data_IF_376200614644
#
_entry.id   IF_376200614644
#
_cell.length_a   1.000
_cell.length_b   1.000
_cell.length_c   1.000
_cell.angle_alpha   90.00
_cell.angle_beta   90.00
_cell.angle_gamma   90.00
#
_symmetry.space_group_name_H-M   'P 1'
#
loop_
_entity.id
_entity.type
_entity.pdbx_description
1 polymer ?
#
# COMPACT_ATOMS: atom_id res chain seq x y z
N UNK A 1 -10.18 1.81 10.24
CA UNK A 1 -9.32 1.64 9.47
C UNK A 1 -8.43 0.58 9.37
N UNK A 2 -9.08 0.09 8.32
CA UNK A 2 -7.82 -0.77 7.08
C UNK A 2 -8.29 -0.05 5.67
N UNK A 3 -8.24 0.98 5.72
CA UNK A 3 -8.49 1.53 4.31
C UNK A 3 -6.81 1.14 2.99
N UNK A 4 -7.20 1.10 2.07
CA UNK A 4 -5.66 0.24 1.27
C UNK A 4 -6.69 1.47 -0.07
N UNK A 5 -5.23 1.65 -1.07
CA UNK A 5 -5.74 1.98 -2.00
C UNK A 5 -5.75 1.34 -3.12
N UNK A 6 -6.49 2.10 -4.39
CA UNK A 6 -6.43 1.51 -5.66
C UNK A 6 -4.93 1.18 -6.12
N UNK A 7 -4.25 1.79 -6.02
CA UNK A 7 -2.31 1.67 -6.49
C UNK A 7 -2.35 0.62 -5.63
N UNK A 8 -2.18 0.53 -4.36
CA UNK A 8 -1.87 -0.80 -3.59
C UNK A 8 -2.64 -2.28 -4.52
N UNK A 9 -3.66 -2.04 -4.70
CA UNK A 9 -4.80 -3.29 -5.33
C UNK A 9 -3.72 -3.45 -6.66
N UNK A 10 -3.35 -2.29 -6.98
CA UNK A 10 -2.90 -2.62 -8.79
C UNK A 10 -1.25 -3.39 -8.80
N UNK A 11 -0.57 -2.73 -7.64
CA UNK A 11 0.80 -3.34 -6.99
C UNK A 11 0.91 -4.69 -6.76
N UNK A 12 -0.28 -5.03 -6.05
CA UNK A 12 -0.47 -6.68 -5.44
C UNK A 12 -0.95 -7.41 -6.72
N UNK A 13 -1.99 -7.17 -7.46
CA UNK A 13 -2.77 -7.54 -8.87
C UNK A 13 -2.35 -6.93 -10.25
N UNK A 14 -1.27 -6.92 -10.93
CA UNK A 14 -1.36 -5.66 -11.94
C UNK A 14 -2.39 -5.68 -12.86
N UNK A 15 -2.43 -7.26 -12.96
CA UNK A 15 -4.08 -7.29 -14.23
C UNK A 15 -5.27 -7.57 -13.79
N UNK A 16 -5.33 -6.88 -12.50
CA UNK A 16 -6.76 -6.73 -12.05
C UNK A 16 -7.66 -6.17 -12.84
N UNK A 17 -9.15 -6.34 -13.01
CA UNK A 17 -9.97 -5.68 -13.39
C UNK A 17 -10.59 -4.59 -13.00
N UNK A 18 -10.46 -3.57 -13.51
CA UNK A 18 -10.56 -2.16 -12.50
C UNK A 18 -11.82 -2.05 -11.48
N UNK A 19 -13.34 -2.64 -11.81
CA UNK A 19 -14.22 -2.68 -11.53
C UNK A 19 -14.10 -3.72 -9.94
N UNK A 20 -13.12 -4.43 -10.07
CA UNK A 20 -13.02 -5.10 -9.03
C UNK A 20 -12.25 -5.13 -7.92
N UNK A 21 -11.17 -4.05 -8.71
CA UNK A 21 -10.25 -2.69 -7.60
C UNK A 21 -11.21 -1.79 -7.10
N UNK A 22 -12.33 -1.47 -7.90
CA UNK A 22 -12.93 -0.07 -6.70
C UNK A 22 -14.19 -0.90 -5.75
N UNK A 23 -14.51 -2.13 -6.44
CA UNK A 23 -15.23 -2.38 -4.83
C UNK A 23 -14.79 -3.22 -3.81
N UNK A 24 -13.51 -3.37 -3.70
CA UNK A 24 -12.58 -3.72 -3.01
C UNK A 24 -12.32 -2.52 -2.01
N UNK A 25 -11.69 -1.02 -2.88
CA UNK A 25 -11.55 -0.21 -2.10
C UNK A 25 -12.47 0.47 -1.28
N UNK A 26 -13.21 0.76 -2.08
CA UNK A 26 -14.94 1.61 -1.43
C UNK A 26 -15.89 0.22 -0.63
N UNK A 27 -15.50 -0.94 -0.90
CA UNK A 27 -16.21 -1.65 0.06
C UNK A 27 -15.38 -2.08 1.67
N UNK A 28 -14.62 -0.87 2.12
CA UNK A 28 -13.49 -1.31 3.37
C UNK A 28 -14.66 -1.01 4.49
N UNK A 29 -15.73 -0.64 4.38
CA UNK A 29 -16.63 -0.78 5.58
C UNK A 29 -17.44 -2.28 5.59
N UNK A 30 -17.47 -3.25 4.81
CA UNK A 30 -17.69 -4.21 4.42
C UNK A 30 -16.82 -5.19 4.71
N UNK A 31 -15.41 -4.95 4.28
CA UNK A 31 -14.50 -5.58 4.98
C UNK A 31 -14.07 -5.24 6.84
N UNK A 32 -14.60 -4.15 7.27
CA UNK A 32 -14.50 -3.98 8.49
C UNK A 32 -15.60 -4.43 9.47
N UNK A 33 -16.99 -4.85 8.76
CA UNK A 33 -18.35 -5.68 9.28
C UNK A 33 -18.28 -7.22 9.80
N UNK A 34 -17.29 -7.20 8.86
CA UNK A 34 -16.80 -8.98 9.00
C UNK A 34 -15.94 -9.15 9.51
N UNK A 35 -15.50 -8.19 10.17
CA UNK A 35 -14.37 -8.14 10.87
C UNK A 35 -12.78 -8.26 10.64
N UNK A 36 -12.47 -8.04 8.95
CA UNK A 36 -11.24 -8.34 8.78
C UNK A 36 -10.94 -6.69 8.96
N UNK A 37 -10.49 -5.96 10.23
CA UNK A 37 -9.61 -5.43 10.59
C UNK A 37 -8.34 -5.12 10.90
N UNK A 38 -7.70 -6.30 10.81
CA UNK A 38 -6.67 -6.07 10.93
C UNK A 38 -5.87 -6.07 9.98
N UNK A 39 -4.39 -5.94 9.65
CA UNK A 39 -3.29 -6.21 8.57
C UNK A 39 -3.29 -7.58 8.02
N UNK A 40 -3.37 -8.17 9.04
CA UNK A 40 -3.21 -10.19 8.72
C UNK A 40 -4.05 -10.39 8.01
N UNK A 41 -5.67 -10.09 8.64
CA UNK A 41 -6.32 -10.66 7.93
C UNK A 41 -6.44 -9.81 6.53
N UNK A 42 -6.97 -8.89 6.48
CA UNK A 42 -7.43 -8.34 4.60
C UNK A 42 -5.67 -9.19 4.17
N UNK A 43 -4.43 -8.73 4.68
CA UNK A 43 -3.77 -9.72 3.70
C UNK A 43 -3.68 -11.19 3.23
N UNK A 44 -4.62 -12.10 4.56
CA UNK A 44 -5.30 -13.33 3.91
C UNK A 44 -6.25 -13.61 2.86
N UNK A 45 -7.12 -12.33 3.37
CA UNK A 45 -8.67 -12.40 2.71
C UNK A 45 -8.31 -11.87 0.96
N UNK A 46 -7.52 -10.61 0.97
CA UNK A 46 -7.08 -10.68 -0.66
C UNK A 46 -5.73 -11.52 -1.05
N UNK A 47 -5.24 -12.50 -0.63
CA UNK A 47 -4.24 -13.54 -0.87
C UNK A 47 -5.74 -14.35 -1.44
N UNK A 48 -6.48 -15.17 -0.82
CA UNK A 48 -7.41 -15.71 -1.02
C UNK A 48 -8.05 -15.50 -2.40
N UNK A 49 -8.59 -14.29 -2.29
CA UNK A 49 -10.01 -13.88 -3.35
C UNK A 49 -8.41 -13.59 -4.38
N UNK A 50 -7.52 -13.08 -4.26
CA UNK A 50 -6.79 -13.05 -5.98
C UNK A 50 -6.43 -15.07 -5.99
N UNK A 51 -6.06 -16.18 -5.34
CA UNK A 51 -5.85 -16.92 -5.40
C UNK A 51 -7.16 -18.06 -6.42
N UNK A 52 -8.30 -17.37 -6.02
CA UNK A 52 -9.69 -18.22 -6.47
C UNK A 52 -9.87 -17.32 -7.88
N UNK A 53 -9.40 -16.40 -7.99
CA UNK A 53 -9.68 -15.25 -9.57
C UNK A 53 -8.75 -15.56 -10.44
N UNK A 54 -7.66 -16.11 -10.20
CA UNK A 54 -6.37 -16.03 -11.04
C UNK A 54 -6.07 -14.04 -10.92
N UNK A 55 -5.67 -13.54 -9.59
CA UNK A 55 -5.30 -12.12 -9.63
C UNK A 55 -5.97 -10.89 -9.57
N UNK A 56 -7.60 -11.33 -9.04
CA UNK A 56 -8.76 -10.55 -9.44
C UNK A 56 -8.92 -10.36 -11.02
N UNK A 57 -8.73 -11.24 -11.83
CA UNK A 57 -9.39 -11.36 -13.36
C UNK A 57 -10.93 -11.92 -13.45
N UNK A 58 -10.95 -12.77 -12.72
CA UNK A 58 -12.68 -13.79 -12.81
C UNK A 58 -13.19 -13.86 -11.71
N UNK A 59 -14.29 -13.75 -11.97
CA UNK A 59 -15.43 -14.05 -11.23
C UNK A 59 -16.20 -15.13 -11.31
N UNK A 60 -16.14 -15.95 -12.84
CA UNK A 60 -17.04 -16.57 -12.81
C UNK A 60 -16.44 -17.57 -14.02
N UNK A 61 -16.62 -18.95 -13.47
CA UNK A 61 -16.53 -20.15 -14.29
C UNK A 61 -17.11 -20.00 -15.71
N UNK A 62 -16.22 -19.55 -16.88
CA UNK A 62 -17.46 -20.27 -18.37
C UNK A 62 -17.62 -21.09 -18.91
N UNK A 63 -16.86 -22.08 -18.29
CA UNK A 63 -16.83 -23.88 -18.91
C UNK A 63 -17.22 -23.87 -20.45
N UNK A 64 -16.30 -23.01 -21.23
CA UNK A 64 -16.05 -23.22 -22.65
C UNK A 64 -14.62 -23.68 -23.30
N UNK A 65 -14.47 -24.94 -23.21
CA UNK A 65 -13.28 -26.35 -23.70
C UNK A 65 -13.39 -26.89 -24.45
N UNK A 66 -12.32 -26.47 -25.33
CA UNK A 66 -12.07 -27.68 -26.48
C UNK A 66 -12.28 -28.87 -26.12
N UNK A 67 -12.82 -29.92 -26.64
CA UNK A 67 -12.60 -31.75 -26.92
C UNK A 67 -11.15 -31.73 -25.66
N UNK A 68 -9.61 -31.05 -26.53
CA UNK A 68 -8.38 -31.72 -25.81
C UNK A 68 -8.13 -31.23 -24.49
N UNK A 69 -8.71 -29.61 -24.36
CA UNK A 69 -8.73 -28.99 -23.06
C UNK A 69 -9.32 -29.68 -21.83
N UNK A 70 -10.74 -30.33 -22.21
CA UNK A 70 -11.51 -31.37 -21.09
C UNK A 70 -11.24 -32.37 -20.89
N UNK A 71 -10.14 -33.36 -21.58
CA UNK A 71 -9.12 -34.22 -21.31
C UNK A 71 -8.08 -33.75 -20.23
N UNK A 72 -7.63 -32.65 -20.32
CA UNK A 72 -6.31 -32.38 -19.68
C UNK A 72 -6.82 -31.91 -18.14
N UNK A 73 -8.37 -31.00 -18.43
CA UNK A 73 -8.90 -30.79 -16.99
C UNK A 73 -9.84 -31.80 -15.98
N UNK A 74 -10.11 -32.72 -17.26
CA UNK A 74 -10.89 -34.12 -16.03
C UNK A 74 -10.61 -35.15 -17.20
N UNK A 75 -9.37 -35.73 -17.15
CA UNK A 75 -9.05 -36.83 -17.44
C UNK A 75 -9.98 -38.08 -17.32
N UNK A 76 -10.26 -38.35 -15.76
CA UNK A 76 -11.10 -39.41 -15.45
C UNK A 76 -12.94 -39.42 -15.82
N UNK A 77 -12.75 -38.12 -16.34
CA UNK A 77 -14.55 -38.19 -16.73
C UNK A 77 -14.78 -37.87 -18.33
N UNK A 78 -13.62 -37.28 -18.79
CA UNK A 78 -13.12 -37.70 -20.38
C UNK A 78 -11.87 -38.40 -20.62
N UNK A 79 -12.06 -39.27 -20.30
CA UNK A 79 -11.00 -40.72 -21.11
C UNK A 79 -10.18 -40.67 -22.83
N UNK A 80 -11.44 -40.37 -23.85
CA UNK A 80 -10.98 -40.21 -24.83
C UNK A 80 -11.78 -39.19 -25.82
N UNK A 81 -11.04 -38.43 -26.92
CA UNK A 81 -11.61 -37.38 -27.45
C UNK A 81 -13.00 -37.34 -28.11
N UNK A 82 -13.75 -38.71 -28.20
CA UNK A 82 -14.79 -39.06 -28.79
C UNK A 82 -16.09 -38.59 -27.63
N UNK A 83 -15.50 -38.63 -26.18
CA UNK A 83 -16.67 -38.50 -24.72
C UNK A 83 -16.48 -36.98 -24.62
N UNK A 84 -15.32 -36.33 -25.11
CA UNK A 84 -15.02 -35.00 -24.63
C UNK A 84 -15.56 -33.67 -25.84
N UNK A 85 -15.25 -34.25 -27.59
CA UNK A 85 -16.50 -33.64 -28.43
C UNK A 85 -17.83 -33.28 -28.25
N UNK A 86 -18.19 -34.50 -27.13
CA UNK A 86 -19.83 -33.99 -27.22
C UNK A 86 -19.93 -33.08 -25.86
N UNK A 87 -19.17 -32.14 -25.22
CA UNK A 87 -19.11 -31.11 -24.52
C UNK A 87 -18.46 -30.18 -24.62
N UNK A 88 -17.50 -30.65 -25.62
CA UNK A 88 -16.86 -29.48 -26.11
C UNK A 88 -17.35 -27.88 -26.71
N UNK A 89 -16.92 -26.62 -26.24
CA UNK A 89 -17.69 -25.53 -26.39
C UNK A 89 -19.31 -25.42 -26.41
N UNK A 90 -19.73 -26.21 -25.16
CA UNK A 90 -20.87 -26.18 -24.88
C UNK A 90 -20.94 -26.34 -22.89
N UNK A 91 -20.58 -25.06 -22.66
CA UNK A 91 -20.32 -24.94 -21.31
C UNK A 91 -22.06 -25.48 -20.26
N UNK A 92 -22.92 -24.91 -21.20
CA UNK A 92 -24.20 -25.61 -20.06
C UNK A 92 -24.25 -26.92 -20.28
N UNK A 93 -24.26 -27.71 -21.06
CA UNK A 93 -24.06 -29.19 -21.33
C UNK A 93 -22.72 -29.62 -20.14
N UNK A 94 -21.92 -29.32 -20.30
CA UNK A 94 -20.38 -29.05 -19.66
C UNK A 94 -20.80 -29.14 -18.37
N UNK A 95 -21.27 -28.21 -17.63
CA UNK A 95 -21.90 -28.16 -16.42
C UNK A 95 -22.76 -28.69 -15.56
N UNK A 96 -23.88 -29.48 -16.59
CA UNK A 96 -24.46 -30.48 -16.50
C UNK A 96 -23.58 -31.45 -15.80
N UNK A 97 -23.03 -32.17 -16.76
CA UNK A 97 -22.03 -33.29 -16.52
C UNK A 97 -21.09 -32.84 -15.67
N UNK A 98 -20.50 -31.89 -14.52
CA UNK A 98 -19.71 -31.44 -13.67
C UNK A 98 -20.27 -31.75 -12.46
N UNK A 99 -21.38 -30.97 -12.59
CA UNK A 99 -22.20 -30.06 -10.91
C UNK A 99 -23.34 -30.92 -11.40
N UNK A 100 -24.10 -31.33 -12.21
CA UNK A 100 -25.84 -32.07 -11.75
C UNK A 100 -25.76 -33.45 -10.86
N UNK A 101 -26.32 -33.21 -9.73
CA UNK A 101 -26.90 -33.73 -8.74
C UNK A 101 -26.19 -33.45 -7.47
N UNK A 102 -25.23 -32.59 -7.42
CA UNK A 102 -24.56 -32.29 -6.75
C UNK A 102 -24.68 -30.77 -5.75
N UNK A 103 -24.52 -30.76 -4.57
CA UNK A 103 -24.31 -29.28 -3.96
C UNK A 103 -25.33 -28.93 -3.86
N UNK A 104 -27.02 -29.58 -3.77
CA UNK A 104 -28.23 -28.99 -3.86
C UNK A 104 -28.97 -28.95 -5.62
N UNK A 105 -27.99 -29.18 -6.69
CA UNK A 105 -27.97 -29.12 -7.75
C UNK A 105 -29.11 -30.40 -8.02
N UNK A 106 -30.75 -29.77 -8.42
CA UNK A 106 -31.47 -30.57 -9.11
C UNK A 106 -31.81 -30.56 -9.93
N UNK A 107 -31.71 -29.68 -11.20
CA UNK A 107 -32.06 -29.50 -12.54
C UNK A 107 -30.82 -29.03 -13.39
N UNK A 108 -30.68 -30.00 -14.30
CA UNK A 108 -29.58 -29.32 -15.59
C UNK A 108 -29.36 -27.94 -15.20
N UNK A 109 -30.00 -27.34 -15.31
CA UNK A 109 -29.87 -25.70 -15.70
C UNK A 109 -29.40 -25.20 -14.24
N UNK A 110 -29.25 -25.46 -12.98
CA UNK A 110 -28.66 -25.73 -11.89
C UNK A 110 -27.18 -25.31 -11.84
N UNK A 111 -27.02 -26.31 -12.51
CA UNK A 111 -25.84 -26.14 -13.14
C UNK A 111 -24.94 -26.11 -13.33
N UNK A 112 -25.67 -24.85 -14.24
CA UNK A 112 -25.03 -23.73 -14.86
C UNK A 112 -25.57 -22.50 -14.11
N UNK A 113 -26.30 -22.54 -13.62
CA UNK A 113 -26.90 -20.93 -13.18
C UNK A 113 -25.85 -21.12 -11.80
N UNK A 114 -25.89 -21.96 -10.94
CA UNK A 114 -24.92 -22.09 -9.77
C UNK A 114 -23.39 -22.57 -9.57
N UNK A 115 -22.61 -22.95 -11.18
CA UNK A 115 -21.43 -22.75 -11.50
C UNK A 115 -20.64 -22.09 -10.80
N UNK A 116 -19.48 -22.02 -10.61
CA UNK A 116 -18.49 -21.24 -9.88
C UNK A 116 -18.41 -20.14 -10.31
N UNK A 117 -18.58 -19.51 -9.02
CA UNK A 117 -19.17 -17.49 -9.19
C UNK A 117 -18.43 -16.62 -7.92
N UNK A 118 -18.04 -15.63 -8.20
CA UNK A 118 -17.62 -14.72 -6.67
C UNK A 118 -16.58 -14.70 -6.47
N UNK A 119 -15.73 -13.78 -5.45
CA UNK A 119 -14.60 -13.51 -5.79
C UNK A 119 -13.65 -15.18 -4.58
N UNK A 120 -14.95 -15.99 -3.96
CA UNK A 120 -14.20 -17.16 -3.72
C UNK A 120 -14.67 -18.31 -4.05
N UNK A 121 -15.42 -18.27 -5.37
CA UNK A 121 -15.86 -19.28 -6.27
C UNK A 121 -17.44 -20.34 -5.46
N UNK A 122 -18.34 -19.81 -5.19
CA UNK A 122 -19.34 -19.83 -5.02
C UNK A 122 -20.46 -21.26 -6.07
N UNK A 123 -19.76 -22.32 -5.54
CA UNK A 123 -20.85 -23.40 -6.35
C UNK A 123 -21.74 -24.13 -6.18
N UNK A 124 -22.87 -24.42 -6.59
CA UNK A 124 -23.85 -25.38 -6.27
C UNK A 124 -25.14 -24.79 -5.66
N UNK A 125 -26.30 -24.73 -6.29
CA UNK A 125 -27.45 -24.53 -5.22
C UNK A 125 -27.47 -24.41 -3.71
N UNK A 126 -26.90 -25.13 -3.30
CA UNK A 126 -27.36 -24.82 -1.62
C UNK A 126 -25.89 -24.12 -1.46
N UNK A 127 -25.17 -24.17 -1.93
CA UNK A 127 -24.44 -23.01 -1.13
C UNK A 127 -24.75 -21.41 -1.86
N UNK A 128 -25.37 -21.50 -2.97
CA UNK A 128 -25.69 -19.87 -3.29
C UNK A 128 -27.12 -19.59 -2.60
N UNK A 129 -27.97 -21.01 -2.01
CA UNK A 129 -29.08 -20.73 -1.17
C UNK A 129 -28.51 -20.06 0.51
N UNK A 130 -27.12 -20.77 1.01
CA UNK A 130 -26.40 -20.55 2.22
C UNK A 130 -25.97 -19.54 1.93
N UNK A 131 -25.56 -18.60 0.66
CA UNK A 131 -25.28 -17.48 0.55
C UNK A 131 -25.82 -16.20 0.49
N UNK A 132 -27.44 -16.50 0.52
CA UNK A 132 -28.76 -16.22 -0.09
C UNK A 132 -28.98 -15.13 -1.43
N UNK A 133 -28.06 -15.76 -2.39
CA UNK A 133 -28.62 -15.91 -3.82
C UNK A 133 -29.00 -16.78 -4.75
N UNK A 134 -29.42 -17.78 -4.27
CA UNK A 134 -30.08 -18.73 -4.97
C UNK A 134 -31.39 -18.31 -6.24
N UNK A 135 -32.42 -17.07 -5.51
CA UNK A 135 -33.29 -16.20 -6.57
C UNK A 135 -32.11 -15.33 -7.14
N UNK A 136 -31.27 -14.76 -7.25
CA UNK A 136 -30.36 -13.82 -7.44
C UNK A 136 -29.40 -14.17 -8.16
N UNK A 137 -28.77 -15.37 -8.90
CA UNK A 137 -27.92 -15.78 -8.90
C UNK A 137 -26.52 -14.59 -9.93
N UNK A 138 -26.79 -13.99 -10.69
CA UNK A 138 -26.32 -13.74 -11.67
C UNK A 138 -25.94 -12.33 -10.68
N UNK A 139 -26.34 -11.67 -9.62
CA UNK A 139 -25.71 -10.66 -8.69
C UNK A 139 -25.09 -11.47 -7.95
N UNK A 140 -24.61 -12.61 -8.04
CA UNK A 140 -22.95 -13.44 -7.45
C UNK A 140 -21.66 -12.88 -8.23
N UNK A 141 -22.18 -12.52 -9.56
CA UNK A 141 -21.16 -12.35 -10.58
C UNK A 141 -20.98 -10.85 -10.81
N UNK A 142 -21.64 -9.85 -10.10
CA UNK A 142 -21.07 -8.46 -10.30
C UNK A 142 -20.10 -8.50 -9.17
N UNK A 143 -19.50 -7.17 -9.49
CA UNK A 143 -18.85 -6.72 -8.38
C UNK A 143 -18.57 -6.77 -6.88
N UNK A 144 -20.01 -6.16 -6.74
CA UNK A 144 -20.86 -6.18 -5.22
C UNK A 144 -21.22 -7.42 -4.83
N UNK A 145 -21.90 -8.22 -5.50
CA UNK A 145 -22.51 -9.29 -5.41
C UNK A 145 -21.30 -10.62 -4.87
N UNK A 146 -20.00 -10.33 -5.43
CA UNK A 146 -18.82 -10.84 -5.85
C UNK A 146 -18.58 -10.67 -4.58
N UNK A 147 -18.22 -9.68 -3.72
CA UNK A 147 -17.50 -9.66 -2.53
C UNK A 147 -18.30 -9.46 -1.38
N UNK A 148 -19.77 -9.12 -1.25
CA UNK A 148 -20.64 -9.83 -0.16
C UNK A 148 -20.51 -11.17 -0.10
N UNK A 149 -20.82 -12.44 -1.37
CA UNK A 149 -20.83 -13.68 -1.00
C UNK A 149 -19.63 -14.08 -0.22
N UNK A 150 -18.51 -13.70 -0.87
CA UNK A 150 -17.12 -13.72 -0.36
C UNK A 150 -16.89 -13.54 1.23
N UNK A 151 -17.46 -12.45 1.70
CA UNK A 151 -17.63 -12.30 3.40
C UNK A 151 -18.27 -12.66 4.20
N UNK A 152 -19.28 -13.03 3.29
CA UNK A 152 -20.50 -13.92 4.06
C UNK A 152 -19.95 -15.49 4.31
N UNK A 153 -19.29 -16.04 3.31
CA UNK A 153 -18.43 -17.35 3.28
C UNK A 153 -17.15 -17.02 4.55
N UNK A 154 -16.52 -15.95 4.51
CA UNK A 154 -15.20 -15.86 5.52
C UNK A 154 -15.97 -15.68 6.57
N UNK A 155 -17.10 -14.98 6.93
CA UNK A 155 -17.69 -15.35 8.33
C UNK A 155 -18.44 -16.43 8.55
N UNK A 156 -18.98 -16.80 8.18
CA UNK A 156 -19.86 -18.07 8.46
C UNK A 156 -18.68 -19.20 8.62
N UNK A 157 -17.57 -19.03 8.23
CA UNK A 157 -16.82 -20.03 8.05
C UNK A 157 -15.36 -19.94 8.82
N UNK A 158 -15.52 -18.69 9.61
CA UNK A 158 -14.61 -18.24 10.99
C UNK A 158 -12.91 -17.98 10.70
N UNK A 159 -12.93 -17.71 9.02
CA UNK A 159 -11.94 -17.49 8.33
C UNK A 159 -10.89 -16.67 9.12
N UNK A 160 -11.41 -15.82 9.79
CA UNK A 160 -10.25 -14.98 10.96
C UNK A 160 -10.02 -15.67 11.27
N UNK A 161 -9.94 -16.81 12.59
CA UNK A 161 -9.45 -17.66 13.29
C UNK A 161 -7.91 -18.22 12.43
N UNK A 162 -8.34 -18.41 11.33
CA UNK A 162 -7.22 -18.86 10.41
C UNK A 162 -6.21 -17.74 10.38
N UNK A 163 -6.48 -16.86 9.88
CA UNK A 163 -5.76 -14.95 9.33
C UNK A 163 -5.13 -14.95 10.82
N UNK A 164 -5.66 -14.55 12.07
CA UNK A 164 -5.16 -14.81 13.33
C UNK A 164 -3.69 -15.48 13.50
N UNK A 165 -3.82 -16.63 13.58
CA UNK A 165 -2.67 -17.35 13.51
C UNK A 165 -1.19 -17.66 12.62
N UNK A 166 -1.95 -16.68 11.45
CA UNK A 166 -1.25 -16.52 9.76
C UNK A 166 -1.00 -17.90 9.17
N UNK A 167 -1.86 -18.75 9.92
CA UNK A 167 -2.34 -20.36 8.89
C UNK A 167 -3.06 -20.59 7.31
N UNK A 168 -2.39 -20.07 6.66
CA UNK A 168 -2.50 -20.10 4.95
C UNK A 168 -3.33 -21.35 4.86
N UNK A 169 -2.42 -22.87 5.07
CA UNK A 169 -2.29 -23.75 4.80
C UNK A 169 -4.36 -24.33 5.92
N UNK A 170 -4.53 -24.41 6.33
CA UNK A 170 -5.83 -24.46 7.03
C UNK A 170 -6.83 -23.63 6.58
N UNK A 171 -6.84 -22.29 6.37
CA UNK A 171 -7.22 -21.36 5.30
C UNK A 171 -7.57 -22.08 4.43
N UNK A 172 -6.93 -22.33 3.79
CA UNK A 172 -7.13 -22.91 1.96
C UNK A 172 -7.39 -24.03 2.19
N UNK A 173 -7.66 -25.13 3.19
CA UNK A 173 -8.54 -26.15 3.42
C UNK A 173 -9.98 -25.94 3.89
N UNK A 174 -10.01 -25.09 4.66
CA UNK A 174 -11.29 -24.00 4.55
C UNK A 174 -11.86 -23.80 3.47
N UNK A 175 -11.32 -23.09 2.43
CA UNK A 175 -12.06 -22.27 1.24
C UNK A 175 -12.14 -23.61 0.04
N UNK A 176 -11.54 -24.32 0.55
CA UNK A 176 -11.45 -24.95 -0.92
C UNK A 176 -11.68 -26.83 -0.52
N UNK A 177 -11.53 -27.41 1.03
CA UNK A 177 -12.07 -28.16 0.96
C UNK A 177 -10.44 -29.60 1.08
N UNK A 178 -9.37 -28.85 0.30
CA UNK A 178 -8.08 -29.12 0.31
C UNK A 178 -6.84 -27.99 0.07
N UNK A 179 -5.73 -28.64 -0.35
CA UNK A 179 -4.78 -27.67 -0.66
C UNK A 179 -4.37 -27.54 -1.95
N UNK A 180 -5.51 -27.60 -2.88
CA UNK A 180 -5.26 -27.17 -4.09
C UNK A 180 -5.08 -25.54 -4.29
N UNK A 181 -3.74 -25.38 -5.64
CA UNK A 181 -3.80 -23.75 -4.96
C UNK A 181 -2.90 -22.96 -4.22
N UNK A 182 -2.35 -24.25 -3.08
CA UNK A 182 -1.81 -23.57 -1.37
C UNK A 182 -0.21 -22.27 -1.99
N UNK A 183 -0.02 -23.25 -3.02
CA UNK A 183 1.44 -22.58 -3.88
C UNK A 183 0.76 -21.47 -4.21
N UNK A 184 0.19 -20.96 -5.23
CA UNK A 184 -0.26 -19.81 -5.66
C UNK A 184 -1.37 -18.59 -4.56
N UNK A 185 -1.57 -19.46 -3.02
CA UNK A 185 -1.94 -18.76 -1.84
C UNK A 185 -1.00 -18.12 -1.24
N UNK A 186 0.53 -19.03 -1.28
CA UNK A 186 1.63 -18.53 -0.64
C UNK A 186 2.27 -17.48 -1.31
N UNK A 187 2.09 -17.30 -2.15
CA UNK A 187 2.71 -16.33 -3.31
C UNK A 187 2.13 -14.76 -3.38
N UNK A 188 0.57 -15.44 -3.09
CA UNK A 188 -0.31 -13.77 -2.96
C UNK A 188 -0.32 -13.53 -1.50
N UNK A 189 -0.22 -14.38 -0.33
CA UNK A 189 0.08 -14.02 0.57
C UNK A 189 1.33 -13.11 0.96
N UNK A 190 2.65 -13.88 0.52
CA UNK A 190 3.63 -12.75 0.85
C UNK A 190 3.91 -11.80 -0.41
N UNK A 191 2.96 -11.37 -1.11
CA UNK A 191 3.17 -10.41 -1.84
C UNK A 191 1.95 -9.01 -1.18
N UNK A 192 0.90 -9.54 -0.48
CA UNK A 192 0.07 -8.84 -0.02
C UNK A 192 0.73 -8.12 1.73
N UNK A 193 1.42 -9.08 2.31
CA UNK A 193 2.04 -8.64 3.68
C UNK A 193 3.27 -7.64 3.09
N UNK A 194 3.45 -7.68 2.30
CA UNK A 194 4.26 -6.23 1.58
C UNK A 194 3.58 -5.36 1.27
N UNK A 195 2.94 -5.31 0.97
CA UNK A 195 1.95 -4.44 0.12
C UNK A 195 0.70 -4.20 1.13
N UNK A 196 0.09 -4.71 1.77
CA UNK A 196 -1.38 -4.13 2.62
C UNK A 196 -0.85 -4.42 3.68
N UNK A 197 0.32 -3.68 4.55
CA UNK A 197 1.22 -3.53 5.61
C UNK A 197 0.06 -2.34 6.53
N UNK A 198 -0.67 -2.24 7.50
CA UNK A 198 -1.33 -1.57 8.07
C UNK A 198 -0.83 -1.33 9.54
N UNK A 199 0.20 -0.21 10.02
CA UNK A 199 0.26 0.12 11.19
C UNK A 199 -1.09 0.17 12.18
N UNK A 200 -0.88 -0.39 13.33
CA UNK A 200 -2.05 -0.38 13.99
C UNK A 200 -2.42 1.05 14.28
N UNK A 201 -3.76 1.04 13.77
CA UNK A 201 -4.43 3.00 13.58
C UNK A 201 -3.61 3.82 14.35
N UNK A 202 -3.59 4.57 12.93
CA UNK A 202 -2.84 6.11 13.14
C UNK A 202 -4.28 6.76 12.80
N UNK A 203 -5.21 7.61 13.73
CA UNK A 203 -6.19 8.48 13.79
C UNK A 203 -5.83 9.55 12.11
N UNK A 204 -6.43 10.31 11.87
CA UNK A 204 -6.23 11.30 11.06
C UNK A 204 -5.74 12.28 12.29
N UNK A 205 -4.88 12.87 11.91
CA UNK A 205 -4.16 14.09 13.33
C UNK A 205 -3.57 15.20 12.58
N UNK A 206 -4.95 16.10 12.49
CA UNK A 206 -4.83 17.51 12.85
C UNK A 206 -4.86 17.49 14.30
N UNK A 207 -3.48 17.88 14.85
CA UNK A 207 -3.32 18.40 16.39
C UNK A 207 -3.15 17.54 17.56
N UNK A 208 -3.20 16.44 17.92
CA UNK A 208 -2.94 15.11 19.12
C UNK A 208 -1.62 14.59 19.11
N UNK A 209 -1.01 14.17 20.34
CA UNK A 209 -0.19 13.73 20.18
C UNK A 209 0.04 12.30 20.13
N UNK A 210 1.05 11.59 19.40
CA UNK A 210 1.13 10.29 18.94
C UNK A 210 1.58 9.84 20.13
N UNK A 211 1.07 8.56 20.50
CA UNK A 211 1.40 7.25 21.78
C UNK A 211 3.44 7.55 21.65
N UNK A 212 3.98 7.29 23.20
CA UNK A 212 5.38 7.83 23.26
C UNK A 212 5.98 6.38 22.68
N UNK A 213 5.16 5.26 22.60
CA UNK A 213 5.82 4.37 21.85
C UNK A 213 6.17 4.07 20.54
N UNK A 214 4.90 4.81 20.04
CA UNK A 214 4.51 5.04 18.35
C UNK A 214 6.26 5.68 17.78
N UNK A 215 6.02 6.76 18.70
CA UNK A 215 7.11 8.52 17.94
C UNK A 215 8.78 7.48 19.20
N UNK A 216 8.78 6.19 19.33
CA UNK A 216 9.88 5.93 19.56
C UNK A 216 10.08 4.55 18.52
N UNK A 217 9.24 3.91 18.38
CA UNK A 217 9.57 2.83 16.84
C UNK A 217 10.02 3.98 15.83
N UNK A 218 9.32 5.18 15.42
CA UNK A 218 9.56 6.27 14.42
C UNK A 218 11.00 6.72 14.60
N UNK A 219 11.39 6.86 16.12
CA UNK A 219 12.52 7.68 16.10
C UNK A 219 13.91 6.38 15.77
N UNK A 220 13.73 5.06 16.49
CA UNK A 220 14.14 4.19 15.57
C UNK A 220 14.72 3.76 13.94
N UNK A 221 13.45 3.78 13.59
CA UNK A 221 13.75 3.54 12.22
C UNK A 221 14.68 4.61 11.36
N UNK A 222 14.38 5.91 11.85
CA UNK A 222 15.23 7.05 11.22
C UNK A 222 16.48 6.56 11.58
N UNK A 223 16.54 6.41 12.73
CA UNK A 223 18.54 5.75 13.24
C UNK A 223 18.36 4.65 12.48
N UNK A 224 18.10 3.72 12.25
CA UNK A 224 18.31 2.69 11.48
C UNK A 224 19.32 3.23 9.55
N UNK A 225 17.78 3.76 9.59
CA UNK A 225 18.25 4.84 8.32
C UNK A 225 19.62 5.68 8.10
N UNK A 226 19.95 5.93 9.29
CA UNK A 226 21.52 6.87 9.38
C UNK A 226 20.75 8.40 9.61
N UNK A 227 20.00 8.48 10.08
CA UNK A 227 19.34 9.83 10.94
C UNK A 227 20.13 9.73 12.44
N UNK A 228 20.88 9.55 13.03
CA UNK A 228 21.84 9.28 13.79
C UNK A 228 21.41 10.47 15.08
N UNK A 229 21.29 12.10 14.21
CA UNK A 229 21.54 13.36 14.94
C UNK A 229 20.12 13.33 15.36
N UNK A 230 19.28 12.77 15.57
CA UNK A 230 17.95 12.33 16.10
C UNK A 230 18.57 12.20 17.86
N UNK A 231 19.41 11.57 17.45
CA UNK A 231 19.88 10.78 19.20
C UNK A 231 19.30 10.11 19.82
N UNK A 232 18.92 9.54 21.12
CA UNK A 232 18.08 8.34 21.56
C UNK A 232 16.81 8.25 21.21
N UNK A 233 16.28 7.38 20.63
CA UNK A 233 14.78 7.55 20.93
C UNK A 233 14.11 7.42 22.26
N UNK A 234 13.67 8.81 22.63
CA UNK A 234 12.90 8.93 23.73
C UNK A 234 11.38 9.30 23.96
N UNK A 235 10.88 8.76 22.27
CA UNK A 235 9.27 8.88 22.76
C UNK A 235 8.40 10.46 22.52
N UNK A 236 9.46 11.39 22.55
CA UNK A 236 8.91 12.90 22.36
C UNK A 236 8.78 13.43 21.36
N UNK A 237 8.01 14.00 20.63
CA UNK A 237 8.57 14.80 19.28
C UNK A 237 9.08 15.63 19.28
N UNK A 238 9.75 16.25 19.78
CA UNK A 238 11.05 17.33 19.93
C UNK A 238 11.41 17.67 18.24
N UNK A 239 11.89 18.78 18.74
CA UNK A 239 12.33 20.00 17.24
C UNK A 239 13.55 18.76 16.33
N UNK A 240 14.14 17.62 16.80
CA UNK A 240 15.05 16.91 16.67
C UNK A 240 14.48 15.79 16.11
N UNK A 241 12.74 15.28 16.01
CA UNK A 241 11.93 14.39 15.50
C UNK A 241 11.71 14.91 14.38
N UNK A 242 10.70 15.85 14.34
CA UNK A 242 10.54 16.93 13.23
C UNK A 242 11.64 16.85 12.18
N UNK A 243 12.80 17.45 12.68
CA UNK A 243 13.55 17.95 11.92
C UNK A 243 14.07 16.78 11.03
N UNK A 244 14.04 15.18 11.64
CA UNK A 244 14.84 14.27 10.82
C UNK A 244 13.53 13.65 10.01
N UNK A 245 12.06 13.42 10.21
CA UNK A 245 11.44 13.37 9.25
C UNK A 245 10.99 14.57 7.65
N UNK A 246 11.24 15.86 8.35
CA UNK A 246 11.76 16.14 7.21
C UNK A 246 12.78 16.55 6.21
N UNK A 247 13.86 15.85 6.71
CA UNK A 247 15.19 15.04 5.89
C UNK A 247 14.99 13.77 5.03
N UNK A 248 14.08 13.23 6.03
CA UNK A 248 13.71 11.97 5.16
C UNK A 248 13.33 12.08 4.19
N UNK A 249 12.30 13.02 4.43
CA UNK A 249 10.99 13.86 3.40
C UNK A 249 11.79 13.78 1.98
N UNK A 250 12.36 14.91 1.90
CA UNK A 250 13.47 15.43 1.07
C UNK A 250 14.32 14.43 0.46
N UNK A 251 14.64 13.65 1.13
CA UNK A 251 15.93 12.77 0.70
C UNK A 251 14.92 11.87 -0.42
N UNK A 252 13.95 11.33 -0.15
CA UNK A 252 13.11 10.38 -0.41
C UNK A 252 11.97 10.61 -1.64
N UNK A 253 12.01 12.10 -1.62
CA UNK A 253 11.28 13.19 -2.69
C UNK A 253 9.63 13.16 -2.22
N UNK A 254 9.53 13.00 -1.03
CA UNK A 254 8.54 13.45 -0.69
C UNK A 254 7.95 15.04 -0.67
N UNK A 255 6.78 15.10 0.03
CA UNK A 255 6.07 16.72 0.64
C UNK A 255 7.07 17.16 1.69
N UNK A 256 7.68 17.52 1.92
CA UNK A 256 8.35 18.07 3.37
C UNK A 256 7.13 18.83 4.13
N UNK A 257 6.67 17.89 5.31
CA UNK A 257 5.65 18.27 6.20
C UNK A 257 6.46 18.10 7.67
N UNK A 258 7.16 18.08 7.41
CA UNK A 258 7.83 17.34 8.68
C UNK A 258 6.89 16.86 9.82
N UNK A 259 6.15 16.03 9.54
CA UNK A 259 5.13 15.20 10.11
C UNK A 259 5.15 14.30 9.73
N UNK A 260 5.29 13.16 10.47
CA UNK A 260 5.02 11.23 10.01
C UNK A 260 3.54 11.19 10.06
N UNK A 261 3.24 11.50 8.51
CA UNK A 261 2.20 11.40 7.49
C UNK A 261 1.95 10.15 6.97
N UNK A 262 1.26 9.31 5.94
CA UNK A 262 1.42 7.94 5.25
C UNK A 262 1.87 8.21 4.23
N UNK A 263 2.37 8.81 3.69
CA UNK A 263 3.67 9.23 2.26
C UNK A 263 4.78 8.77 3.25
N UNK A 264 5.39 9.56 4.75
CA UNK A 264 6.57 9.44 5.10
C UNK A 264 6.38 8.09 5.61
N UNK A 265 5.21 7.37 6.18
CA UNK A 265 5.44 6.54 7.01
C UNK A 265 5.77 5.28 6.00
N UNK A 266 5.19 5.19 4.35
CA UNK A 266 5.63 4.06 3.99
C UNK A 266 6.82 4.20 2.91
N UNK A 267 7.10 5.80 2.76
CA UNK A 267 8.42 5.48 2.66
C UNK A 267 9.91 5.05 3.50
N UNK A 268 9.36 5.57 4.52
CA UNK A 268 10.28 4.53 5.53
C UNK A 268 10.85 3.61 5.98
N UNK A 269 9.72 2.44 5.01
CA UNK A 269 9.81 1.51 5.36
C UNK A 269 10.45 0.43 4.19
N UNK A 270 10.78 1.68 2.89
CA UNK A 270 11.26 0.36 1.66
C UNK A 270 12.52 1.81 1.43
N UNK A 271 12.76 2.78 2.23
CA UNK A 271 13.78 3.48 2.04
C UNK A 271 15.36 2.79 2.33
N UNK A 272 16.78 3.09 2.00
CA UNK A 272 17.93 2.13 2.44
C UNK A 272 18.68 3.07 3.23
N UNK A 273 19.34 2.48 3.86
CA UNK A 273 20.62 3.73 4.48
C UNK A 273 20.89 4.23 3.95
N UNK A 274 21.12 5.75 4.30
CA UNK A 274 21.50 7.14 3.58
C UNK A 274 23.35 6.54 3.69
N UNK A 275 24.07 6.97 2.28
CA UNK A 275 25.35 7.06 3.26
C UNK A 275 25.80 8.34 3.44
N UNK A 276 26.78 7.83 4.70
CA UNK A 276 27.29 8.94 5.61
C UNK A 276 28.64 8.88 5.12
N UNK A 277 29.15 9.56 4.57
CA UNK A 277 30.67 10.00 4.50
C UNK A 277 31.37 10.74 6.06
N UNK A 278 31.91 9.09 6.67
CA UNK A 278 32.18 9.80 8.16
C UNK A 278 33.66 10.30 8.53
N UNK A 279 34.59 10.72 7.25
CA UNK A 279 35.55 11.49 7.51
C UNK A 279 35.52 12.74 7.07
N UNK A 280 35.98 14.04 8.16
CA UNK A 280 36.84 15.28 7.81
C UNK A 280 36.76 15.42 8.97
N UNK A 281 37.96 15.81 9.46
CA UNK A 281 38.44 16.77 10.90
C UNK A 281 37.72 17.94 11.17
N UNK A 282 37.89 18.19 12.76
CA UNK A 282 36.73 19.11 13.13
C UNK A 282 37.57 20.19 12.61
N UNK A 283 37.46 21.41 12.23
CA UNK A 283 37.66 22.48 11.35
C UNK A 283 38.08 23.04 13.25
N UNK A 284 39.45 23.55 13.71
CA UNK A 284 39.94 24.44 15.15
C UNK A 284 40.10 25.70 14.56
N UNK A 285 38.70 26.30 13.50
CA UNK A 285 38.44 27.89 13.49
C UNK A 285 37.36 28.29 14.23
N UNK A 286 37.29 29.09 15.57
CA UNK A 286 36.23 29.18 16.16
C UNK A 286 34.96 30.00 15.03
N UNK A 287 35.33 30.91 13.80
CA UNK A 287 34.44 31.80 13.43
C UNK A 287 33.58 31.03 12.49
N UNK A 288 34.41 29.42 12.07
CA UNK A 288 33.23 28.47 11.36
C UNK A 288 32.67 27.98 12.08
N UNK A 289 32.99 27.50 13.36
CA UNK A 289 31.87 26.86 14.44
C UNK A 289 30.64 27.99 15.07
N UNK A 290 31.10 29.25 15.11
CA UNK A 290 30.28 30.42 14.90
C UNK A 290 29.20 30.42 14.23
N UNK A 291 29.67 30.28 12.91
CA UNK A 291 28.71 30.44 11.60
C UNK A 291 28.02 29.59 11.51
N UNK A 292 28.32 28.43 11.91
CA UNK A 292 27.50 26.89 11.90
C UNK A 292 26.44 26.86 12.78
N UNK A 293 26.43 27.16 14.03
CA UNK A 293 25.86 27.24 15.39
C UNK A 293 24.48 28.59 14.46
N UNK A 294 24.63 29.58 14.40
CA UNK A 294 23.85 30.55 13.82
C UNK A 294 23.18 29.63 12.89
N UNK A 295 23.74 29.19 12.34
CA UNK A 295 22.42 28.05 10.76
C UNK A 295 21.72 27.38 11.86
N UNK A 296 22.76 26.90 12.52
CA UNK A 296 21.86 25.41 13.44
C UNK A 296 20.63 25.88 14.23
N UNK A 297 20.76 26.91 14.59
CA UNK A 297 20.13 27.99 15.73
C UNK A 297 18.32 28.10 15.01
N UNK A 298 18.95 28.91 13.29
CA UNK A 298 18.09 29.38 12.65
C UNK A 298 17.16 28.09 12.34
N UNK A 299 17.48 27.05 11.30
CA UNK A 299 17.44 25.44 11.18
C UNK A 299 15.90 25.48 11.93
N UNK A 300 16.28 25.42 13.56
CA UNK A 300 15.28 24.63 14.35
C UNK A 300 13.90 25.51 15.16
N UNK A 301 14.50 26.72 14.16
CA UNK A 301 13.28 27.96 14.65
C UNK A 301 12.56 27.63 13.35
N UNK A 302 12.76 27.48 12.29
CA UNK A 302 12.44 27.41 10.99
C UNK A 302 11.60 26.24 11.04
N UNK A 303 11.62 24.89 11.83
CA UNK A 303 11.10 23.91 11.75
C UNK A 303 10.03 23.45 13.07
N UNK A 304 10.39 24.47 13.96
CA UNK A 304 9.15 24.74 14.92
C UNK A 304 7.96 25.64 14.37
N UNK A 305 8.53 26.62 13.44
CA UNK A 305 7.17 27.53 12.61
C UNK A 305 6.38 26.78 11.71
N UNK A 306 7.43 25.54 10.78
CA UNK A 306 6.33 24.92 9.75
C UNK A 306 5.57 23.97 9.88
N UNK A 307 6.28 23.17 11.61
CA UNK A 307 5.15 22.05 11.99
C UNK A 307 3.99 22.17 12.95
N UNK A 308 4.06 23.69 13.23
CA UNK A 308 2.99 23.99 14.22
C UNK A 308 1.56 24.91 13.94
N UNK A 309 2.12 25.77 13.00
CA UNK A 309 1.15 27.02 12.17
C UNK A 309 0.76 26.88 11.11
N UNK A 310 0.92 26.09 10.26
CA UNK A 310 0.12 26.34 8.41
C UNK A 310 0.42 26.80 8.10
N UNK A 311 1.63 27.79 8.31
CA UNK A 311 1.97 29.34 7.28
C UNK A 311 2.56 29.03 5.94
N UNK A 312 2.40 30.27 5.24
CA UNK A 312 2.19 30.41 4.13
C UNK A 312 3.76 30.13 3.54
N UNK A 313 4.06 29.63 2.69
CA UNK A 313 5.49 29.39 2.55
C UNK A 313 6.11 30.23 1.77
N UNK A 314 5.78 31.12 1.38
CA UNK A 314 6.79 32.29 1.46
C UNK A 314 7.05 33.18 2.46
N UNK A 315 6.33 32.87 4.13
CA UNK A 315 7.24 34.05 4.97
C UNK A 315 8.05 32.68 5.73
N UNK A 316 8.18 31.22 4.80
CA UNK A 316 9.59 30.72 6.03
C UNK A 316 10.44 30.69 4.35
N UNK A 317 10.18 31.15 3.64
CA UNK A 317 11.21 31.78 2.79
C UNK A 317 12.07 32.49 2.97
N UNK A 318 11.63 33.47 3.23
CA UNK A 318 11.76 34.92 4.10
C UNK A 318 12.37 34.95 5.20
N UNK A 319 12.01 34.10 6.19
CA UNK A 319 13.42 33.43 7.69
C UNK A 319 14.28 33.27 7.07
N UNK A 320 14.53 32.04 6.21
CA UNK A 320 15.68 31.54 5.69
C UNK A 320 16.29 32.26 5.10
N UNK A 321 15.85 32.89 4.38
CA UNK A 321 16.83 34.00 3.64
C UNK A 321 17.54 35.03 5.03
N UNK A 322 16.69 35.60 5.80
CA UNK A 322 17.39 35.93 6.71
C UNK A 322 18.72 35.28 8.05
N UNK A 323 18.36 34.10 7.92
CA UNK A 323 19.50 33.29 8.28
C UNK A 323 20.56 33.02 7.69
N UNK A 324 20.60 32.91 5.96
CA UNK A 324 21.96 32.82 5.17
C UNK A 324 22.44 34.49 5.27
N UNK A 325 21.71 35.64 5.36
CA UNK A 325 22.02 36.54 5.71
C UNK A 325 23.06 36.97 6.73
N UNK A 326 22.64 36.76 7.75
CA UNK A 326 23.71 36.71 9.16
C UNK A 326 24.56 35.93 8.97
N UNK A 327 24.54 34.64 8.44
CA UNK A 327 25.93 34.10 8.02
C UNK A 327 26.63 34.77 7.00
N UNK A 328 26.53 34.94 5.37
CA UNK A 328 27.70 36.22 5.33
C UNK A 328 27.89 36.74 6.02
N UNK A 329 27.42 37.49 7.05
CA UNK A 329 28.03 38.95 7.62
C UNK A 329 29.09 37.82 8.62
N UNK A 330 29.27 36.86 8.32
CA UNK A 330 30.67 36.31 8.70
C UNK A 330 32.13 36.41 8.28
N UNK A 331 31.58 36.88 6.47
CA UNK A 331 32.45 36.81 5.67
C UNK A 331 33.09 35.47 4.97
N UNK A 332 32.86 34.66 5.40
CA UNK A 332 33.41 33.34 5.06
C UNK A 332 32.30 32.97 3.39
N UNK A 333 33.02 32.20 2.63
CA UNK A 333 32.38 31.06 1.93
C UNK A 333 31.26 30.56 2.43
N UNK A 334 29.91 30.25 1.75
CA UNK A 334 29.00 30.45 2.08
C UNK A 334 28.86 28.95 1.67
N UNK A 335 29.95 28.14 1.03
CA UNK A 335 29.59 26.69 0.49
C UNK A 335 30.60 25.95 1.46
N UNK A 336 32.04 26.78 1.93
CA UNK A 336 33.14 26.28 3.45
C UNK A 336 31.97 25.95 4.82
N UNK A 337 31.28 26.87 5.01
CA UNK A 337 30.37 27.20 5.98
C UNK A 337 28.92 25.93 5.83
N UNK A 338 28.58 25.67 4.55
CA UNK A 338 27.79 24.59 4.33
C UNK A 338 28.58 22.96 4.09
N UNK A 339 29.43 22.72 3.81
CA UNK A 339 30.32 21.58 4.15
C UNK A 339 30.40 21.21 5.47
N UNK A 340 31.24 21.92 6.13
CA UNK A 340 30.81 22.02 7.46
C UNK A 340 29.75 21.62 8.36
N UNK A 341 28.29 22.38 8.36
CA UNK A 341 27.28 23.06 8.38
C UNK A 341 26.98 21.30 7.60
N UNK A 342 26.86 20.62 6.75
CA UNK A 342 26.76 19.35 5.76
C UNK A 342 26.67 18.24 6.97
N UNK A 343 27.86 18.50 7.54
CA UNK A 343 27.96 17.34 8.98
C UNK A 343 27.31 17.29 9.66
N UNK A 344 26.53 18.79 9.87
CA UNK A 344 25.17 18.91 10.83
C UNK A 344 24.26 19.01 9.91
N UNK A 345 23.55 18.41 9.41
CA UNK A 345 22.34 18.39 8.77
C UNK A 345 21.23 19.55 8.77
N UNK A 346 20.63 19.93 10.19
CA UNK A 346 20.07 20.73 9.81
C UNK A 346 19.30 21.77 8.84
N UNK A 347 21.02 22.33 8.83
CA UNK A 347 21.05 23.46 7.14
C UNK A 347 20.50 22.85 5.90
N UNK A 348 20.60 21.48 5.76
CA UNK A 348 19.97 20.76 4.51
C UNK A 348 18.06 20.83 4.62
N UNK A 349 17.93 20.95 5.72
CA UNK A 349 16.73 20.78 5.97
C UNK A 349 15.75 22.20 5.64
N UNK A 350 16.34 23.47 6.56
CA UNK A 350 16.37 24.39 5.32
C UNK A 350 16.78 24.73 4.20
N UNK A 351 17.87 24.50 3.36
CA UNK A 351 17.83 24.86 2.08
C UNK A 351 17.27 23.24 1.16
N UNK A 352 16.76 22.48 1.80
CA UNK A 352 15.89 21.66 0.88
C UNK A 352 14.32 22.88 0.88
N UNK A 353 13.86 22.79 1.70
CA UNK A 353 12.50 23.42 2.00
C UNK A 353 12.33 24.70 1.41
N UNK A 354 13.46 25.42 0.72
CA UNK A 354 13.97 26.69 -0.28
C UNK A 354 13.76 26.08 -1.17
N UNK A 355 14.81 25.39 -1.61
CA UNK A 355 15.33 24.56 -2.90
C UNK A 355 14.45 23.84 -3.65
N UNK A 356 13.24 23.20 -3.13
CA UNK A 356 12.72 22.41 -3.23
C UNK A 356 11.57 23.65 -4.30
N UNK A 357 11.05 24.88 -3.36
CA UNK A 357 10.20 25.41 -3.98
C UNK A 357 10.66 26.37 -5.29
N UNK A 358 12.13 26.87 -5.09
CA UNK A 358 13.05 27.54 -5.96
C UNK A 358 13.36 26.46 -7.28
N UNK A 359 13.25 25.20 -7.28
CA UNK A 359 13.79 24.55 -8.61
C UNK A 359 12.06 24.38 -9.13
N UNK A 360 11.10 23.54 -8.31
CA UNK A 360 9.95 22.82 -8.63
C UNK A 360 9.54 24.45 -9.61
N UNK A 361 9.22 25.67 -9.50
CA UNK A 361 8.89 26.35 -10.34
C UNK A 361 9.59 26.82 -11.44
N UNK A 362 10.84 26.61 -10.90
CA UNK A 362 11.82 26.94 -12.74
C UNK A 362 11.21 26.04 -13.88
N UNK A 363 10.67 24.80 -13.10
CA UNK A 363 10.80 23.99 -14.22
C UNK A 363 9.28 24.14 -14.66
N UNK A 364 8.13 24.38 -14.10
CA UNK A 364 6.77 25.10 -14.43
C UNK A 364 6.88 26.25 -15.21
N UNK A 365 7.35 27.04 -15.18
CA UNK A 365 7.69 28.57 -15.89
C UNK A 365 8.48 28.31 -16.83
N UNK A 366 9.48 27.58 -16.52
CA UNK A 366 10.17 27.15 -18.18
C UNK A 366 9.26 26.20 -19.13
N UNK A 367 8.90 25.40 -18.51
CA UNK A 367 7.74 24.29 -19.40
C UNK A 367 6.13 24.90 -19.85
N UNK A 368 5.93 26.39 -19.06
CA UNK A 368 4.69 27.04 -19.76
C UNK A 368 5.36 27.95 -20.46
N UNK A 369 6.39 28.65 -20.21
CA UNK A 369 7.02 29.52 -20.96
C UNK A 369 7.17 29.01 -22.39
N UNK A 370 7.85 28.03 -22.53
CA UNK A 370 8.05 27.39 -23.72
C UNK A 370 6.41 27.05 -24.67
N UNK A 371 5.28 26.34 -23.57
CA UNK A 371 4.19 25.83 -24.12
C UNK A 371 3.33 27.12 -24.82
N UNK A 372 3.39 28.58 -23.85
CA UNK A 372 3.18 29.93 -24.68
C UNK A 372 4.16 30.65 -25.22
N UNK A 373 5.49 29.99 -26.25
CA UNK A 373 6.61 30.87 -27.20
C UNK A 373 6.30 30.21 -28.45
N UNK A 374 5.67 28.53 -28.25
CA UNK A 374 5.65 27.86 -29.41
C UNK A 374 7.04 27.10 -30.04
N UNK A 375 7.79 27.54 -29.25
CA UNK A 375 9.24 27.01 -29.74
C UNK A 375 9.66 25.83 -29.03
N UNK A 376 9.08 24.88 -30.09
CA UNK A 376 9.64 23.20 -29.94
C UNK A 376 11.18 22.93 -30.20
N UNK A 377 11.82 22.42 -29.11
CA UNK A 377 12.65 21.84 -29.59
C UNK A 377 13.01 21.23 -29.91
#
# INVERSE_FOLDING_TARGET
MTAFTRDQVRKFAPTARADLIEVLVNGVDLLEEAGINTPLRLQHFLAQVATETGGLRQIEENLNYSAERLRAVWPSRFPNITSAKLYAHNPKKLAAKVYGGRMGNKTPEDAWNYRGSGMLQTTGRENFTRAGYAEIYETLRTPDGSLHAALKFWTDNKCNTFADRDDVVGLRRRINGGTNGLNEARTWLAKAKKIFVTFESVPEIGATRLPKARVMELQNQLLRLGYIELGRADGDVGTKTVGAISMFQAENGLTVSGMFDEDTAQALYTAEPREINRTGDEPTDPTVKRAASTLKNGALGLASVAGFTGLDPLSVAETAKGYVDRVKAFGLPLDSVLHYAGQHWLILVAVAAGGVYYYGRRIEKVTMEQFRTGRTA
#
